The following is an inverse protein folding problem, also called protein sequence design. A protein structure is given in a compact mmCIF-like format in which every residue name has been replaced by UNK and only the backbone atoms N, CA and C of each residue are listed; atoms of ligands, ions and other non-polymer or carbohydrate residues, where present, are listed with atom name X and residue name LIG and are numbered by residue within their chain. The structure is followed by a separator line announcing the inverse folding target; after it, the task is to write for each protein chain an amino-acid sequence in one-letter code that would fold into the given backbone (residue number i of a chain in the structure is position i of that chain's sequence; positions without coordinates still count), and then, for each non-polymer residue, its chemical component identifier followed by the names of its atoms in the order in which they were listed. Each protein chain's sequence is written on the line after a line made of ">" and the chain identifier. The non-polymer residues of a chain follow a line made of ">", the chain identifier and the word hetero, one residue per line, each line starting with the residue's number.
data_IF_998141250952
#
_entry.id   IF_998141250952
#
_cell.length_a   1.000
_cell.length_b   1.000
_cell.length_c   1.000
_cell.angle_alpha   90.00
_cell.angle_beta   90.00
_cell.angle_gamma   90.00
#
_symmetry.space_group_name_H-M   'P 1'
#
loop_
_entity.id
_entity.type
_entity.pdbx_description
1 polymer ?
#
# COMPACT_ATOMS: atom_id res chain seq x y z
N UNK A 1 -10.20 -22.34 10.46
CA UNK A 1 -9.57 -21.24 10.87
C UNK A 1 -9.50 -21.01 12.57
N UNK A 2 -9.72 -22.11 13.19
CA UNK A 2 -9.59 -21.96 15.02
C UNK A 2 -7.58 -22.10 15.15
N UNK A 3 -7.16 -22.87 14.34
CA UNK A 3 -5.85 -23.26 14.09
C UNK A 3 -4.64 -21.76 14.03
N UNK A 4 -5.62 -20.72 12.90
CA UNK A 4 -4.71 -19.93 12.57
C UNK A 4 -4.80 -18.41 13.31
N UNK A 5 -6.10 -18.60 14.13
CA UNK A 5 -5.66 -17.30 15.22
C UNK A 5 -5.34 -17.49 16.14
N UNK A 6 -5.32 -18.78 16.60
CA UNK A 6 -3.97 -19.13 17.23
C UNK A 6 -2.85 -18.82 17.42
N UNK A 7 -2.54 -19.13 16.06
CA UNK A 7 -0.83 -18.89 15.52
C UNK A 7 -0.72 -17.13 15.44
N UNK A 8 -2.02 -16.42 15.10
CA UNK A 8 -1.50 -15.02 15.06
C UNK A 8 -1.38 -14.15 16.60
N UNK A 9 -2.27 -14.58 17.66
CA UNK A 9 -2.12 -14.63 18.87
C UNK A 9 -1.30 -14.39 19.43
N UNK A 10 -0.15 -14.92 19.17
CA UNK A 10 1.37 -15.33 19.78
C UNK A 10 2.32 -13.94 19.01
N UNK A 11 1.98 -13.51 17.80
CA UNK A 11 3.09 -12.43 17.04
C UNK A 11 3.15 -11.63 17.63
N UNK A 12 4.43 -10.77 17.49
CA UNK A 12 4.26 -9.21 18.07
C UNK A 12 4.69 -9.01 16.83
N UNK A 13 4.80 -7.52 16.32
CA UNK A 13 5.48 -7.16 15.18
C UNK A 13 5.82 -5.50 15.92
N UNK A 14 7.31 -5.72 15.90
CA UNK A 14 7.51 -4.53 16.28
C UNK A 14 8.78 -3.87 15.77
N UNK A 15 8.64 -2.38 16.48
CA UNK A 15 9.84 -1.41 15.14
C UNK A 15 10.52 -0.49 16.07
N UNK A 16 11.44 0.23 15.33
CA UNK A 16 12.66 1.17 16.02
C UNK A 16 13.46 0.18 16.74
N UNK A 17 14.02 -1.20 16.34
CA UNK A 17 14.74 -1.90 16.84
C UNK A 17 16.06 -1.68 16.31
N UNK A 18 16.69 -1.36 17.27
CA UNK A 18 18.56 -0.01 17.39
C UNK A 18 19.45 -1.57 16.65
N UNK A 19 20.10 -1.32 15.79
CA UNK A 19 20.95 -1.90 14.99
C UNK A 19 21.97 -2.78 16.28
N UNK A 20 22.31 -2.09 17.52
CA UNK A 20 22.76 -3.22 18.54
C UNK A 20 21.79 -4.74 19.25
N UNK A 21 20.85 -4.12 18.70
CA UNK A 21 19.39 -5.23 19.30
C UNK A 21 19.74 -6.21 17.87
N UNK A 22 19.91 -5.98 16.69
CA UNK A 22 19.07 -6.47 15.44
C UNK A 22 19.78 -7.94 15.19
N UNK A 23 20.03 -8.45 16.06
CA UNK A 23 20.51 -10.32 16.29
C UNK A 23 19.01 -10.74 16.83
N UNK A 24 19.55 -11.97 16.31
CA UNK A 24 18.73 -13.22 17.02
C UNK A 24 18.63 -13.62 18.52
N UNK A 25 20.25 -13.78 18.89
CA UNK A 25 20.70 -14.08 19.80
C UNK A 25 20.91 -12.82 21.05
N UNK A 26 20.66 -11.44 20.56
CA UNK A 26 20.35 -10.41 21.46
C UNK A 26 18.81 -10.54 21.90
N UNK A 27 18.00 -10.62 20.39
CA UNK A 27 16.68 -10.42 21.17
C UNK A 27 15.91 -11.56 21.85
N UNK A 28 16.23 -12.93 21.64
CA UNK A 28 16.51 -13.94 22.27
C UNK A 28 17.06 -13.69 23.97
N UNK A 29 18.10 -12.94 24.03
CA UNK A 29 18.04 -12.87 25.46
C UNK A 29 17.14 -11.43 26.34
N UNK A 30 17.42 -10.61 25.53
CA UNK A 30 16.00 -9.43 25.92
C UNK A 30 14.79 -10.05 26.16
N UNK A 31 14.00 -10.74 25.27
CA UNK A 31 12.81 -11.67 25.81
C UNK A 31 13.00 -12.89 26.66
N UNK A 32 13.94 -12.96 27.30
CA UNK A 32 13.99 -14.24 28.17
C UNK A 32 13.33 -14.66 29.24
N UNK A 33 13.38 -13.29 29.59
CA UNK A 33 12.48 -12.95 30.94
C UNK A 33 10.79 -13.38 31.01
N UNK A 34 10.18 -13.55 29.38
CA UNK A 34 8.82 -13.99 29.61
C UNK A 34 8.92 -15.33 29.63
N UNK A 35 8.14 -15.38 30.38
CA UNK A 35 7.62 -17.32 30.46
C UNK A 35 7.75 -17.64 28.78
N UNK A 36 8.23 -18.95 28.83
CA UNK A 36 8.39 -19.27 27.58
C UNK A 36 9.35 -19.26 26.17
N UNK A 37 9.74 -17.87 26.65
CA UNK A 37 10.56 -16.60 25.35
C UNK A 37 10.20 -16.96 23.87
N UNK A 38 10.92 -16.40 23.00
CA UNK A 38 10.70 -16.23 21.78
C UNK A 38 11.09 -17.66 21.42
N UNK A 39 10.34 -17.71 20.27
CA UNK A 39 10.21 -19.32 19.15
C UNK A 39 10.95 -18.70 18.23
N UNK A 40 10.33 -17.52 17.46
CA UNK A 40 10.93 -17.32 16.02
C UNK A 40 11.43 -16.00 16.14
N UNK A 41 11.71 -15.37 15.30
CA UNK A 41 12.58 -14.03 15.04
C UNK A 41 12.77 -14.09 13.88
N UNK A 42 11.57 -13.36 13.30
CA UNK A 42 11.51 -12.60 11.61
C UNK A 42 12.01 -11.04 11.49
N UNK A 43 13.18 -11.21 10.92
CA UNK A 43 14.13 -9.66 10.08
C UNK A 43 13.30 -9.62 9.18
N UNK A 44 12.64 -8.11 8.87
CA UNK A 44 11.75 -7.18 7.86
C UNK A 44 13.57 -6.82 6.89
N UNK A 45 13.39 -6.56 5.67
CA UNK A 45 14.10 -6.55 4.36
C UNK A 45 13.58 -5.62 3.23
N UNK A 46 14.37 -4.64 2.57
CA UNK A 46 13.76 -4.31 1.68
C UNK A 46 13.50 -5.40 0.22
N UNK A 47 12.29 -5.99 0.04
CA UNK A 47 12.01 -6.65 -0.26
C UNK A 47 11.17 -5.78 -2.48
N UNK A 48 11.18 -4.59 -1.93
CA UNK A 48 10.72 -3.94 -3.36
C UNK A 48 11.27 -4.15 -4.80
N UNK A 49 12.49 -4.38 -4.78
CA UNK A 49 13.25 -4.84 -5.66
C UNK A 49 12.99 -6.43 -6.86
N UNK A 50 12.29 -7.57 -5.30
CA UNK A 50 12.10 -8.82 -5.41
C UNK A 50 10.30 -8.79 -6.52
N UNK A 51 9.51 -8.02 -5.16
CA UNK A 51 8.33 -7.95 -5.44
C UNK A 51 7.99 -7.92 -6.68
N UNK A 52 8.57 -6.62 -7.26
CA UNK A 52 8.78 -6.08 -8.75
C UNK A 52 9.41 -7.09 -9.55
N UNK A 53 10.14 -7.76 -9.56
CA UNK A 53 10.56 -8.87 -10.55
C UNK A 53 9.28 -10.12 -10.37
N UNK A 54 8.82 -10.35 -9.18
CA UNK A 54 7.98 -11.20 -9.04
C UNK A 54 6.44 -10.73 -10.06
N UNK A 55 5.84 -9.56 -10.10
CA UNK A 55 5.41 -8.72 -10.53
C UNK A 55 5.54 -9.09 -12.45
N UNK A 56 6.32 -8.39 -12.64
CA UNK A 56 7.23 -8.87 -14.15
C UNK A 56 6.87 -10.11 -14.56
N UNK A 57 7.02 -11.41 -13.29
CA UNK A 57 7.17 -12.65 -13.84
C UNK A 57 5.52 -13.06 -14.52
N UNK A 58 4.58 -12.74 -13.61
CA UNK A 58 3.07 -12.92 -12.97
C UNK A 58 2.46 -12.17 -14.95
N UNK A 59 3.07 -10.72 -15.09
CA UNK A 59 2.59 -10.32 -15.87
C UNK A 59 3.08 -10.94 -17.44
N UNK A 60 4.81 -11.13 -17.56
CA UNK A 60 4.78 -12.16 -18.38
C UNK A 60 4.29 -13.24 -19.02
N UNK A 61 3.49 -14.02 -17.66
CA UNK A 61 3.12 -15.21 -17.88
C UNK A 61 1.89 -15.39 -18.39
N UNK A 62 0.77 -13.86 -17.90
CA UNK A 62 -0.68 -13.64 -18.22
C UNK A 62 -0.66 -13.26 -19.61
N UNK A 63 0.84 -12.71 -20.11
CA UNK A 63 0.66 -12.36 -21.59
C UNK A 63 1.41 -13.79 -22.38
N UNK A 64 1.82 -14.74 -21.67
CA UNK A 64 2.31 -16.00 -22.21
C UNK A 64 1.01 -16.48 -22.34
N UNK A 65 0.25 -16.99 -21.84
CA UNK A 65 -0.90 -17.60 -21.62
C UNK A 65 -1.83 -16.85 -22.72
N UNK A 66 -1.88 -15.70 -22.67
CA UNK A 66 -2.85 -14.86 -23.68
C UNK A 66 -2.56 -15.60 -25.18
N UNK A 67 -1.18 -14.78 -25.57
CA UNK A 67 -0.39 -15.12 -26.49
C UNK A 67 -0.59 -16.42 -27.34
N UNK A 68 -0.42 -17.45 -26.48
CA UNK A 68 -0.39 -18.99 -26.89
C UNK A 68 -2.77 -19.18 -26.84
N UNK A 69 -3.02 -18.56 -26.25
CA UNK A 69 -4.31 -18.67 -26.30
C UNK A 69 -4.99 -18.15 -28.06
N UNK A 70 -4.26 -17.03 -28.22
CA UNK A 70 -4.36 -16.36 -29.66
C UNK A 70 -4.40 -17.14 -30.33
N UNK A 71 -3.10 -17.58 -30.40
CA UNK A 71 -2.76 -18.43 -31.24
C UNK A 71 -3.83 -19.90 -31.67
N UNK A 72 -4.17 -20.41 -30.37
CA UNK A 72 -5.01 -21.51 -30.82
C UNK A 72 -6.39 -21.36 -31.27
N UNK A 73 -6.61 -20.25 -30.82
CA UNK A 73 -8.21 -19.52 -31.43
C UNK A 73 -8.13 -19.36 -33.05
N UNK A 74 -6.62 -18.90 -32.85
CA UNK A 74 -6.75 -18.53 -34.37
C UNK A 74 -6.43 -19.88 -35.25
N UNK A 75 -5.50 -20.79 -34.83
CA UNK A 75 -5.37 -22.18 -35.50
C UNK A 75 -6.82 -22.94 -35.83
N UNK A 76 -7.82 -23.16 -34.67
CA UNK A 76 -8.95 -23.30 -35.11
C UNK A 76 -9.76 -22.66 -36.14
N UNK A 77 -10.11 -20.96 -35.94
CA UNK A 77 -9.91 -20.66 -37.08
C UNK A 77 -9.89 -20.78 -38.54
N UNK A 78 -8.58 -21.00 -38.44
CA UNK A 78 -7.75 -21.30 -40.33
C UNK A 78 -7.93 -22.81 -40.71
N UNK A 79 -8.60 -23.48 -39.43
CA UNK A 79 -8.92 -25.19 -39.71
C UNK A 79 -10.07 -24.94 -40.72
N UNK A 80 -11.10 -24.20 -40.45
CA UNK A 80 -12.29 -23.82 -41.29
C UNK A 80 -12.10 -23.06 -42.35
N UNK A 81 -10.98 -22.21 -42.94
CA UNK A 81 -10.82 -21.58 -43.61
C UNK A 81 -9.14 -21.74 -44.47
N UNK A 82 -8.99 -22.19 -45.52
CA UNK A 82 -8.21 -22.74 -46.41
C UNK A 82 -6.95 -21.23 -46.16
N UNK A 83 -6.36 -20.80 -45.81
CA UNK A 83 -5.65 -19.36 -45.94
C UNK A 83 -4.41 -19.13 -44.85
N UNK A 84 -3.26 -20.13 -44.95
CA UNK A 84 -2.29 -20.29 -43.92
C UNK A 84 -1.19 -19.28 -43.86
N UNK A 85 -0.83 -17.87 -44.50
CA UNK A 85 -0.16 -17.42 -44.97
C UNK A 85 0.14 -16.09 -43.54
N UNK A 86 -0.08 -15.98 -42.77
CA UNK A 86 0.25 -15.31 -41.68
C UNK A 86 -0.02 -15.68 -40.11
N UNK A 87 0.60 -16.61 -39.50
CA UNK A 87 0.57 -16.79 -38.09
C UNK A 87 1.75 -16.40 -37.45
N UNK A 88 2.87 -16.12 -37.93
CA UNK A 88 4.08 -15.40 -37.08
C UNK A 88 3.61 -13.56 -36.72
N UNK A 89 2.69 -12.87 -37.61
CA UNK A 89 2.45 -11.61 -37.46
C UNK A 89 1.29 -11.21 -36.15
N UNK A 90 0.52 -12.60 -35.59
CA UNK A 90 -0.07 -12.42 -34.73
C UNK A 90 0.80 -12.37 -32.94
N UNK A 91 1.92 -13.51 -33.58
CA UNK A 91 2.34 -13.32 -32.01
C UNK A 91 3.73 -12.41 -31.67
N UNK A 92 3.31 -10.54 -33.16
CA UNK A 92 4.57 -9.85 -32.58
C UNK A 92 3.10 -9.10 -31.96
N UNK A 93 3.78 -8.77 -30.66
CA UNK A 93 3.41 -7.56 -29.53
C UNK A 93 4.05 -6.79 -29.11
N UNK A 94 3.33 -5.21 -29.13
CA UNK A 94 4.12 -4.92 -27.70
C UNK A 94 4.48 -5.03 -26.53
N UNK A 95 5.16 -5.63 -25.98
CA UNK A 95 4.83 -6.08 -24.27
C UNK A 95 4.92 -4.26 -23.27
N UNK A 96 4.41 -4.85 -22.44
CA UNK A 96 3.89 -4.01 -21.07
C UNK A 96 5.67 -3.12 -20.54
N UNK A 97 5.43 -1.29 -20.10
CA UNK A 97 6.58 -1.26 -19.96
C UNK A 97 6.46 -1.03 -18.56
N UNK A 98 7.25 -1.02 -17.78
CA UNK A 98 7.96 -1.19 -16.20
C UNK A 98 8.66 0.12 -15.97
N UNK A 99 8.02 1.08 -15.52
CA UNK A 99 9.47 2.03 -14.79
C UNK A 99 9.74 1.58 -13.48
N UNK A 100 11.50 2.32 -13.96
CA UNK A 100 12.14 1.45 -12.69
C UNK A 100 11.46 2.78 -11.43
N UNK A 101 11.34 2.01 -10.48
CA UNK A 101 11.25 3.06 -9.03
C UNK A 101 11.47 4.32 -8.68
N UNK A 102 10.42 5.30 -8.87
CA UNK A 102 10.94 6.67 -8.36
C UNK A 102 10.61 6.68 -7.09
N UNK A 103 11.58 7.32 -6.12
CA UNK A 103 11.07 8.04 -5.28
C UNK A 103 10.78 8.87 -5.13
N UNK A 104 9.08 9.54 -4.54
CA UNK A 104 8.51 10.74 -4.65
C UNK A 104 9.69 11.67 -3.57
N UNK A 105 10.22 12.78 -3.93
CA UNK A 105 10.80 13.10 -2.60
C UNK A 105 9.90 13.82 -1.59
N UNK A 106 8.52 13.98 -1.40
CA UNK A 106 7.67 14.27 -0.70
C UNK A 106 7.08 13.56 0.04
N UNK A 107 7.19 12.04 -0.45
CA UNK A 107 6.65 11.17 0.19
C UNK A 107 7.53 9.87 0.17
N UNK A 108 8.28 9.03 1.13
CA UNK A 108 8.90 8.06 0.92
C UNK A 108 8.51 7.35 0.34
N UNK A 109 7.58 7.42 -0.17
CA UNK A 109 6.36 6.16 -0.65
C UNK A 109 7.50 5.78 -2.21
N UNK A 110 7.49 4.84 -2.63
CA UNK A 110 7.42 4.25 -3.81
C UNK A 110 6.62 3.91 -4.68
N UNK A 111 6.69 5.02 -6.04
CA UNK A 111 5.41 4.54 -6.74
C UNK A 111 6.19 3.91 -8.00
N UNK A 112 5.32 2.55 -8.16
CA UNK A 112 5.30 1.88 -9.52
C UNK A 112 4.36 1.92 -10.28
N UNK A 113 4.70 2.59 -12.02
CA UNK A 113 3.89 2.90 -12.82
C UNK A 113 3.62 1.85 -14.06
N UNK A 114 2.85 1.87 -13.67
CA UNK A 114 2.99 0.11 -15.22
C UNK A 114 2.25 0.88 -16.38
N UNK A 115 2.79 0.88 -17.77
CA UNK A 115 2.13 1.43 -18.66
C UNK A 115 1.76 0.51 -19.63
N UNK A 116 0.42 0.47 -20.32
CA UNK A 116 0.68 -0.62 -21.13
C UNK A 116 1.49 -1.10 -22.48
N UNK A 117 1.70 -1.61 -23.55
CA UNK A 117 2.74 -1.65 -24.23
C UNK A 117 2.34 -0.79 -25.49
N UNK A 118 1.21 -0.30 -25.78
CA UNK A 118 0.55 0.39 -26.70
C UNK A 118 1.49 2.22 -27.16
N UNK A 119 1.79 2.12 -25.87
CA UNK A 119 2.79 3.32 -25.45
C UNK A 119 4.01 3.25 -25.78
N UNK A 120 4.69 2.32 -26.16
CA UNK A 120 5.88 1.84 -26.92
C UNK A 120 5.65 2.62 -28.45
N UNK A 121 4.47 2.71 -29.15
CA UNK A 121 4.35 3.12 -30.11
C UNK A 121 5.27 4.74 -30.22
N UNK A 122 4.57 5.85 -29.28
CA UNK A 122 5.39 6.86 -29.04
C UNK A 122 6.84 6.91 -28.91
N UNK A 123 7.46 5.91 -28.59
CA UNK A 123 9.24 5.77 -28.67
C UNK A 123 9.49 4.67 -29.58
N UNK A 124 8.46 5.01 -30.94
CA UNK A 124 9.33 4.54 -31.74
C UNK A 124 10.07 3.11 -31.90
N UNK A 125 9.28 2.52 -31.26
CA UNK A 125 9.66 0.82 -31.15
C UNK A 125 9.17 -0.13 -32.09
N UNK A 126 9.92 -1.32 -32.58
CA UNK A 126 9.27 -1.96 -33.35
C UNK A 126 8.65 -3.25 -32.73
N UNK A 127 7.65 -3.92 -33.05
CA UNK A 127 7.06 -5.33 -32.49
C UNK A 127 7.81 -6.49 -32.40
N UNK A 128 8.29 -6.89 -31.14
CA UNK A 128 8.83 -8.27 -30.78
C UNK A 128 8.19 -9.35 -30.91
N UNK A 129 8.83 -10.81 -31.20
CA UNK A 129 7.91 -11.91 -31.08
C UNK A 129 7.76 -11.80 -29.42
N UNK A 130 6.74 -12.00 -28.78
CA UNK A 130 5.94 -11.58 -27.68
C UNK A 130 6.46 -13.63 -26.67
N UNK A 131 6.00 -14.47 -27.72
CA UNK A 131 6.31 -15.79 -27.08
C UNK A 131 8.10 -15.88 -26.32
N UNK A 132 8.73 -15.13 -27.28
CA UNK A 132 10.56 -15.71 -26.78
C UNK A 132 10.64 -14.32 -25.55
N UNK A 133 10.09 -13.29 -25.89
CA UNK A 133 10.28 -12.29 -24.74
C UNK A 133 9.76 -12.98 -23.20
N UNK A 134 8.43 -13.26 -23.21
CA UNK A 134 8.12 -14.10 -22.05
C UNK A 134 8.93 -14.94 -21.11
N UNK A 135 9.55 -16.18 -22.75
CA UNK A 135 10.15 -16.65 -21.97
C UNK A 135 11.51 -16.66 -21.04
N UNK A 136 12.04 -15.14 -22.29
CA UNK A 136 13.41 -15.04 -21.04
C UNK A 136 13.54 -14.25 -20.34
N UNK A 137 11.85 -13.56 -20.04
CA UNK A 137 11.83 -12.41 -19.06
C UNK A 137 11.43 -13.42 -17.92
N UNK A 138 10.68 -14.77 -18.21
CA UNK A 138 10.34 -15.87 -16.82
C UNK A 138 12.50 -15.93 -16.27
N UNK A 139 12.99 -16.52 -17.77
CA UNK A 139 14.31 -16.84 -16.92
C UNK A 139 15.11 -15.58 -16.34
N UNK A 140 14.95 -14.69 -16.53
CA UNK A 140 15.90 -13.67 -16.39
C UNK A 140 15.20 -13.17 -14.65
N UNK A 141 14.32 -13.34 -14.71
CA UNK A 141 13.57 -12.88 -13.04
C UNK A 141 13.59 -14.20 -12.29
N UNK A 142 13.46 -15.82 -12.85
CA UNK A 142 13.81 -16.83 -11.73
C UNK A 142 15.55 -16.49 -11.64
N UNK A 143 16.63 -16.14 -12.04
CA UNK A 143 17.59 -16.27 -11.79
C UNK A 143 17.93 -14.97 -10.66
N UNK A 144 16.71 -13.67 -10.72
CA UNK A 144 17.46 -12.98 -9.67
C UNK A 144 16.52 -13.44 -8.75
N UNK A 145 15.36 -14.38 -8.39
CA UNK A 145 14.60 -14.57 -7.24
C UNK A 145 15.50 -16.08 -6.38
N UNK A 146 16.17 -16.93 -7.58
CA UNK A 146 16.70 -17.84 -7.01
C UNK A 146 18.25 -17.28 -6.37
N UNK A 147 18.79 -16.44 -6.82
CA UNK A 147 19.83 -15.18 -6.13
C UNK A 147 19.20 -14.52 -4.38
N UNK A 148 18.60 -14.17 -4.58
CA UNK A 148 17.72 -14.11 -3.36
C UNK A 148 17.60 -15.08 -2.70
N UNK A 149 16.72 -15.85 -3.02
CA UNK A 149 16.96 -17.08 -1.75
C UNK A 149 18.20 -17.92 -1.18
N UNK A 150 19.40 -17.76 -1.92
CA UNK A 150 20.90 -17.89 -1.24
C UNK A 150 21.36 -16.65 -0.49
N UNK A 151 20.66 -15.58 -1.01
CA UNK A 151 21.44 -14.32 0.01
C UNK A 151 20.55 -14.32 1.59
N UNK A 152 19.41 -15.03 1.08
CA UNK A 152 18.52 -15.12 2.66
C UNK A 152 18.90 -16.26 3.65
N UNK A 153 19.18 -17.66 2.40
CA UNK A 153 19.90 -18.65 3.39
C UNK A 153 21.47 -18.39 4.25
N UNK A 154 21.83 -17.15 3.65
CA UNK A 154 23.12 -16.68 3.99
C UNK A 154 23.18 -15.86 5.26
N UNK A 155 21.95 -15.34 5.31
CA UNK A 155 21.67 -14.17 6.24
C UNK A 155 22.10 -12.51 5.57
N UNK A 156 22.09 -13.05 4.61
CA UNK A 156 23.18 -11.74 3.95
C UNK A 156 22.25 -10.62 3.52
N UNK A 157 21.91 -10.12 4.13
CA UNK A 157 20.58 -8.95 3.62
C UNK A 157 20.79 -7.42 4.69
N UNK A 158 19.87 -6.68 4.11
CA UNK A 158 19.91 -5.20 4.73
C UNK A 158 18.41 -5.38 5.64
N UNK A 159 18.65 -5.70 7.02
CA UNK A 159 18.09 -6.21 7.93
C UNK A 159 17.44 -4.34 8.69
N UNK A 160 15.71 -4.18 8.42
CA UNK A 160 15.64 -3.34 8.85
C UNK A 160 15.28 -3.46 10.17
N UNK A 161 14.64 -1.80 11.12
CA UNK A 161 14.61 -1.37 12.07
C UNK A 161 13.37 -2.55 12.90
N UNK A 162 12.57 -2.93 11.86
CA UNK A 162 11.04 -3.46 11.98
C UNK A 162 11.03 -5.11 12.14
N UNK A 163 10.77 -5.55 13.22
CA UNK A 163 11.18 -7.49 13.44
C UNK A 163 9.78 -7.80 13.84
N UNK A 164 9.75 -8.68 13.65
CA UNK A 164 8.11 -9.91 14.15
C UNK A 164 8.79 -10.94 14.60
N UNK A 165 8.52 -10.86 15.66
CA UNK A 165 8.87 -11.67 17.27
C UNK A 165 7.48 -12.71 17.20
N UNK A 166 7.73 -14.40 17.10
CA UNK A 166 6.47 -14.82 17.86
C UNK A 166 7.41 -15.29 18.95
N UNK A 167 6.50 -15.42 19.98
CA UNK A 167 6.17 -15.88 21.47
C UNK A 167 5.63 -17.36 21.28
N UNK A 168 6.23 -18.28 22.77
CA UNK A 168 5.63 -19.48 22.54
C UNK A 168 4.56 -19.82 23.53
N UNK A 169 4.26 -18.70 24.07
CA UNK A 169 2.92 -18.45 24.87
C UNK A 169 2.00 -16.65 24.37
N UNK A 170 1.08 -17.42 24.33
CA UNK A 170 -0.16 -15.76 23.77
C UNK A 170 0.16 -14.69 24.99
N UNK A 171 0.50 -15.05 26.50
CA UNK A 171 0.35 -14.47 27.48
C UNK A 171 1.87 -13.59 27.69
N UNK A 172 3.15 -14.14 27.24
CA UNK A 172 4.34 -13.48 27.05
C UNK A 172 4.26 -12.36 25.89
N UNK A 173 3.45 -12.54 24.98
CA UNK A 173 3.62 -12.15 23.62
C UNK A 173 3.09 -10.62 24.18
N UNK A 174 1.66 -10.78 24.79
CA UNK A 174 1.00 -9.55 25.89
C UNK A 174 1.79 -8.91 26.88
N UNK A 175 2.28 -9.70 27.55
CA UNK A 175 3.16 -8.98 27.95
C UNK A 175 4.80 -8.54 27.84
N UNK A 176 4.89 -9.17 26.92
CA UNK A 176 6.26 -7.95 26.23
C UNK A 176 5.56 -6.87 25.11
N UNK A 177 4.27 -6.98 25.00
CA UNK A 177 3.77 -5.40 24.29
C UNK A 177 3.72 -4.41 25.40
N UNK A 178 3.12 -5.12 26.29
CA UNK A 178 2.79 -3.43 27.55
C UNK A 178 3.94 -3.57 28.51
N UNK A 179 5.23 -4.15 28.08
CA UNK A 179 6.78 -3.71 28.76
C UNK A 179 7.43 -2.63 27.76
N UNK A 180 7.84 -1.65 28.91
CA UNK A 180 8.96 -0.77 28.30
C UNK A 180 9.75 -1.22 27.82
N UNK A 181 10.01 -1.36 26.32
CA UNK A 181 11.39 -2.65 26.34
C UNK A 181 13.19 -1.44 26.20
N UNK A 182 12.79 -0.07 26.28
CA UNK A 182 13.65 0.72 26.45
C UNK A 182 13.58 2.25 26.91
N UNK A 183 14.56 2.31 27.76
CA UNK A 183 14.02 3.65 28.16
C UNK A 183 14.60 4.59 27.15
N UNK A 184 15.48 4.65 26.23
CA UNK A 184 15.93 5.60 24.94
C UNK A 184 14.89 6.13 24.05
N UNK A 185 14.55 7.06 23.66
CA UNK A 185 13.16 7.61 23.01
C UNK A 185 13.88 7.02 21.52
N UNK A 186 13.08 6.64 20.79
CA UNK A 186 12.88 5.78 19.74
C UNK A 186 13.93 4.76 19.43
N UNK A 187 13.50 4.27 20.61
CA UNK A 187 14.21 2.65 20.97
C UNK A 187 12.44 1.43 21.24
N UNK A 188 12.48 0.71 20.12
CA UNK A 188 11.35 -0.62 20.43
C UNK A 188 10.31 0.96 20.79
N UNK A 189 9.82 2.02 20.14
CA UNK A 189 8.78 2.65 20.28
C UNK A 189 7.45 2.31 20.19
N UNK A 190 7.17 1.20 19.03
CA UNK A 190 6.09 0.98 18.72
C UNK A 190 6.05 -1.01 18.59
N UNK A 191 4.81 -1.32 18.84
CA UNK A 191 4.36 -3.08 18.77
C UNK A 191 3.23 -2.89 18.41
N UNK A 192 2.64 -3.50 17.80
CA UNK A 192 1.10 -4.54 17.24
C UNK A 192 1.47 -6.27 17.27
N UNK A 193 -0.10 -6.30 17.68
CA UNK A 193 -0.09 -7.51 18.18
C UNK A 193 -1.01 -8.25 17.75
N UNK A 194 -1.54 -9.52 17.55
CA UNK A 194 -2.32 -10.09 16.78
C UNK A 194 -2.53 -10.12 15.31
N UNK A 195 -1.18 -9.46 15.27
CA UNK A 195 -1.23 -9.43 13.27
C UNK A 195 -1.28 -10.33 12.61
N UNK A 196 -2.03 -10.43 11.63
CA UNK A 196 -2.11 -11.65 11.02
C UNK A 196 -0.80 -11.03 9.48
N UNK A 197 -0.45 -12.09 9.26
CA UNK A 197 0.33 -11.96 7.67
C UNK A 197 -0.40 -11.38 6.36
N UNK A 198 -1.43 -11.48 6.41
CA UNK A 198 -2.47 -11.23 5.03
C UNK A 198 -2.98 -9.78 5.29
N UNK A 199 -3.04 -9.55 6.66
CA UNK A 199 -3.24 -7.79 6.95
C UNK A 199 -1.87 -6.95 7.52
N UNK A 200 -0.92 -7.39 6.93
CA UNK A 200 0.18 -6.30 7.80
C UNK A 200 0.39 -5.50 5.91
N UNK A 201 0.62 -4.52 5.83
CA UNK A 201 0.59 -3.51 4.61
C UNK A 201 2.55 -3.60 4.80
N UNK A 202 2.85 -4.36 4.04
CA UNK A 202 4.30 -4.59 4.19
C UNK A 202 5.29 -3.73 3.77
N UNK A 203 4.39 -2.74 2.71
CA UNK A 203 4.93 -1.42 1.96
C UNK A 203 5.60 -0.82 3.16
N UNK A 204 4.01 -0.49 4.18
CA UNK A 204 4.72 0.65 5.42
C UNK A 204 5.23 0.14 6.25
N UNK A 205 6.03 -1.32 6.46
CA UNK A 205 6.66 -2.23 7.24
C UNK A 205 8.22 -1.73 6.67
N UNK A 206 8.31 -1.55 5.68
CA UNK A 206 9.73 -1.61 4.99
C UNK A 206 10.15 -0.07 5.42
N UNK A 207 9.04 0.98 5.63
CA UNK A 207 9.39 2.21 5.38
C UNK A 207 10.33 2.47 6.54
N UNK A 208 11.14 3.83 6.59
CA UNK A 208 12.24 4.03 7.58
C UNK A 208 12.10 5.00 8.48
N UNK A 209 12.60 4.51 10.13
CA UNK A 209 12.42 5.11 10.93
C UNK A 209 10.67 6.14 11.62
N UNK A 210 10.16 5.80 11.74
CA UNK A 210 8.88 6.38 12.67
C UNK A 210 8.99 7.71 12.69
N UNK A 211 9.86 8.61 13.25
CA UNK A 211 10.53 10.08 12.68
C UNK A 211 9.71 10.29 10.84
N UNK A 212 9.98 9.86 10.14
CA UNK A 212 9.41 10.24 8.70
C UNK A 212 8.17 9.91 8.57
N UNK A 213 7.55 8.95 9.17
CA UNK A 213 6.41 8.68 9.00
C UNK A 213 5.37 9.59 10.00
N UNK A 214 5.94 10.10 10.96
CA UNK A 214 5.69 11.43 12.00
C UNK A 214 5.34 12.49 11.61
N UNK A 215 6.28 13.19 10.82
CA UNK A 215 6.29 14.75 9.99
C UNK A 215 5.31 14.53 8.48
N UNK A 216 5.69 13.04 8.04
CA UNK A 216 4.33 12.71 6.67
C UNK A 216 2.90 12.54 7.37
N UNK A 217 3.02 12.18 8.73
CA UNK A 217 1.31 12.60 9.55
C UNK A 217 0.77 13.91 9.15
N UNK A 218 1.86 14.32 10.15
CA UNK A 218 1.96 16.15 9.96
C UNK A 218 1.81 17.05 8.69
N UNK A 219 1.93 16.39 7.73
CA UNK A 219 2.32 16.99 6.17
C UNK A 219 0.80 16.54 5.72
N UNK A 220 0.23 15.07 5.75
CA UNK A 220 -0.87 14.87 5.45
C UNK A 220 -2.07 15.74 5.88
N UNK A 221 -1.96 15.93 7.30
CA UNK A 221 -3.18 16.40 7.90
C UNK A 221 -2.99 18.17 7.81
N UNK A 222 -1.83 18.25 7.69
CA UNK A 222 -1.47 19.73 7.11
C UNK A 222 -2.35 20.31 5.67
N UNK A 223 -2.12 19.23 4.67
CA UNK A 223 -2.53 19.42 3.67
C UNK A 223 -3.90 19.29 3.28
N UNK A 224 -4.82 18.37 4.07
CA UNK A 224 -6.17 17.99 4.66
C UNK A 224 -7.12 19.00 4.84
N UNK A 225 -6.19 19.81 6.04
CA UNK A 225 -6.68 21.22 7.10
C UNK A 225 -6.90 22.38 5.73
N UNK A 226 -5.49 22.25 5.03
CA UNK A 226 -5.59 23.27 4.08
C UNK A 226 -6.40 23.25 2.91
N UNK A 227 -6.57 22.41 2.66
CA UNK A 227 -7.96 22.27 1.54
C UNK A 227 -9.94 23.06 2.07
N UNK A 228 -9.50 21.60 3.29
CA UNK A 228 -10.85 22.01 3.90
C UNK A 228 -10.90 23.33 4.19
N UNK A 229 -10.05 24.11 4.80
CA UNK A 229 -10.54 25.63 5.30
C UNK A 229 -11.49 26.52 4.79
N UNK A 230 -11.07 26.74 3.29
CA UNK A 230 -11.76 27.16 2.51
C UNK A 230 -12.93 27.12 2.01
N UNK A 231 -13.44 25.49 1.99
CA UNK A 231 -14.71 25.14 1.88
C UNK A 231 -15.63 25.47 3.40
N UNK A 232 -15.15 25.13 4.40
CA UNK A 232 -15.97 25.44 6.26
C UNK A 232 -16.36 27.28 5.90
N UNK A 233 -14.96 28.17 5.30
CA UNK A 233 -15.76 28.95 5.35
C UNK A 233 -16.56 29.70 4.51
N UNK A 234 -16.91 29.08 3.13
CA UNK A 234 -17.54 28.96 2.36
C UNK A 234 -19.32 28.70 2.79
N UNK A 235 -19.37 27.64 3.90
CA UNK A 235 -20.64 26.62 4.24
C UNK A 235 -20.82 28.48 5.53
N UNK A 236 -20.03 28.42 6.17
CA UNK A 236 -20.36 29.79 7.01
C UNK A 236 -21.05 31.22 6.73
N UNK A 237 -20.52 31.44 5.60
CA UNK A 237 -21.13 32.62 4.77
C UNK A 237 -22.56 32.42 4.27
N UNK A 238 -22.60 31.06 4.15
CA UNK A 238 -24.29 30.86 3.32
C UNK A 238 -25.15 30.97 5.10
N UNK A 239 -24.74 30.68 5.95
CA UNK A 239 -25.43 30.69 6.86
C UNK A 239 -25.71 31.72 8.17
N UNK A 240 -26.35 32.83 7.66
CA UNK A 240 -26.38 34.18 7.67
C UNK A 240 -28.06 34.24 8.74
N UNK A 241 -27.85 34.38 9.77
CA UNK A 241 -29.31 34.55 11.28
C UNK A 241 -30.49 35.20 10.24
N UNK A 242 -31.36 34.15 10.53
CA UNK A 242 -32.81 34.32 9.74
C UNK A 242 -33.30 36.11 10.63
N UNK A 243 -32.66 36.22 12.21
CA UNK A 243 -33.15 37.50 12.26
C UNK A 243 -34.15 38.88 11.50
N UNK A 244 -33.03 38.88 10.76
CA UNK A 244 -32.96 39.85 10.05
C UNK A 244 -34.40 40.62 9.16
N UNK A 245 -35.11 39.58 8.47
CA UNK A 245 -36.52 39.30 7.94
C UNK A 245 -37.59 40.03 8.33
N UNK A 246 -38.16 40.09 9.63
CA UNK A 246 -38.61 40.97 10.49
C UNK A 246 -39.12 41.95 10.59
N UNK A 247 -38.10 42.73 10.71
CA UNK A 247 -38.08 43.94 10.82
C UNK A 247 -38.29 45.43 9.74
N UNK A 248 -38.77 44.76 8.66
CA UNK A 248 -38.93 45.16 7.17
C UNK A 248 -40.30 44.96 6.58
N UNK A 249 -41.13 44.41 7.37
CA UNK A 249 -42.22 44.21 7.44
C UNK A 249 -43.40 45.01 8.23
N UNK A 250 -42.74 46.13 9.20
CA UNK A 250 -43.28 47.05 10.07
C UNK A 250 -43.22 48.69 9.28
N UNK A 251 -42.73 48.73 8.12
CA UNK A 251 -43.16 50.16 7.42
C UNK A 251 -43.98 50.42 6.31
N UNK A 252 -45.49 50.41 6.89
CA UNK A 252 -45.94 50.73 5.79
C UNK A 252 -47.08 51.72 5.79
N UNK A 253 -47.12 53.04 5.58
CA UNK A 253 -47.35 54.07 5.94
C UNK A 253 -48.70 54.72 6.24
N UNK A 254 -49.06 55.53 7.09
CA UNK A 254 -50.32 56.15 7.73
C UNK A 254 -50.88 56.83 6.31
N UNK A 255 -51.98 56.88 5.95
CA UNK A 255 -52.93 57.94 5.40
C UNK A 255 -54.69 57.30 5.20
N UNK A 256 -54.95 57.58 6.82
CA UNK A 256 -56.63 58.22 6.53
C UNK A 256 -57.17 57.86 6.14
N UNK A 257 -58.51 57.06 6.57
CA UNK A 257 -60.10 57.60 6.67
C UNK A 257 -60.97 57.29 5.62
N UNK A 258 -62.24 56.54 5.89
CA UNK A 258 -63.13 56.76 6.89
C UNK A 258 -64.09 55.86 7.23
N UNK A 259 -64.95 55.85 8.32
CA UNK A 259 -66.61 55.36 8.71
C UNK A 259 -67.27 54.14 8.24
N UNK A 260 -67.32 53.42 9.42
CA UNK A 260 -68.77 53.02 9.69
C UNK A 260 -69.05 52.58 11.14
N UNK A 261 -69.63 53.17 11.84
CA UNK A 261 -70.40 52.71 13.30
C UNK A 261 -70.61 51.28 13.09
N UNK A 262 -71.09 50.45 14.10
CA UNK A 262 -72.43 50.00 14.51
C UNK A 262 -71.51 49.73 16.05
N UNK A 263 -72.64 50.37 17.18
CA UNK A 263 -72.48 49.96 19.03
C UNK A 263 -73.86 48.95 18.61
N UNK A 264 -73.58 48.30 19.77
CA UNK A 264 -74.17 47.56 20.77
C UNK A 264 -73.55 47.64 22.09
N UNK A 265 -74.36 48.67 22.54
CA UNK A 265 -74.51 48.72 24.39
C UNK A 265 -74.61 50.00 24.52
#
# INVERSE_FOLDING_TARGET
>A
MSHKLKESSRILLVGDVPEAYRNIDKLQSLFKFFSGGLEEVWFTDDYTKYERQTEKAQDALDTFEEAQIRFLQKKIKLKDSSNNKNQESILRSWPSIFFPLVKVPLLERRVSIRLPGIFRVFLFQKKIPILEFCVQTLADTNDILLQRLQDIKLGDFDKKEKVILKFRSQESMHMAHQTLLSKEIWSFNHSLTKVHPDDIMWDNVIRKSTFFTSVECEVESAIVSALYTPVSLAVESRTEPIELLEDESRRVPSVLTAGFDISDK
#
